data_IF_204766868993
#
_entry.id   IF_204766868993
#
_cell.length_a   1.000
_cell.length_b   1.000
_cell.length_c   1.000
_cell.angle_alpha   90.00
_cell.angle_beta   90.00
_cell.angle_gamma   90.00
#
_symmetry.space_group_name_H-M   'P 1'
#
loop_
_entity.id
_entity.type
_entity.pdbx_description
1 polymer ?
#
# COMPACT_ATOMS: atom_id res chain seq x y z
N UNK A 1 -24.28 -16.18 -47.92
CA UNK A 1 -24.22 -14.55 -48.31
C UNK A 1 -25.26 -13.77 -47.06
N UNK A 2 -25.43 -13.42 -46.28
CA UNK A 2 -25.59 -12.51 -45.29
C UNK A 2 -27.44 -12.25 -45.49
N UNK A 3 -27.79 -12.40 -44.17
CA UNK A 3 -28.36 -11.63 -43.36
C UNK A 3 -29.15 -11.46 -41.91
N UNK A 4 -28.72 -10.76 -41.17
CA UNK A 4 -28.60 -10.87 -39.57
C UNK A 4 -29.92 -9.73 -39.43
N UNK A 5 -30.82 -10.07 -38.55
CA UNK A 5 -32.14 -9.20 -37.85
C UNK A 5 -32.20 -10.40 -36.64
N UNK A 6 -31.85 -9.81 -35.39
CA UNK A 6 -32.45 -8.38 -34.45
C UNK A 6 -34.02 -8.55 -33.92
N UNK A 7 -34.00 -9.32 -33.02
CA UNK A 7 -35.14 -9.47 -32.20
C UNK A 7 -34.53 -8.96 -30.48
N UNK A 8 -34.48 -8.18 -29.75
CA UNK A 8 -35.79 -7.32 -29.49
C UNK A 8 -35.76 -7.41 -28.12
N UNK A 9 -35.44 -7.57 -26.94
CA UNK A 9 -35.50 -7.89 -25.43
C UNK A 9 -34.62 -6.70 -24.83
N UNK A 10 -35.96 -5.98 -24.38
CA UNK A 10 -37.00 -6.47 -23.47
C UNK A 10 -36.60 -5.87 -22.31
N UNK A 11 -37.67 -4.46 -22.11
CA UNK A 11 -37.43 -3.66 -20.51
C UNK A 11 -37.52 -4.49 -19.50
N UNK A 12 -36.02 -3.49 -18.72
CA UNK A 12 -35.89 -3.86 -17.58
C UNK A 12 -36.25 -2.42 -17.19
N UNK A 13 -37.79 -2.06 -16.98
CA UNK A 13 -38.14 -1.67 -15.56
C UNK A 13 -38.13 -2.21 -13.92
N UNK A 14 -36.90 -2.12 -13.40
CA UNK A 14 -36.91 -2.89 -12.30
C UNK A 14 -36.63 -1.49 -10.89
N UNK A 15 -37.39 -0.82 -10.49
CA UNK A 15 -37.62 -0.71 -9.01
C UNK A 15 -35.78 -0.03 -9.10
N UNK A 16 -35.65 1.23 -8.95
CA UNK A 16 -34.37 1.96 -8.88
C UNK A 16 -34.46 2.50 -6.63
N UNK A 17 -34.56 1.15 -5.83
CA UNK A 17 -34.41 1.38 -4.46
C UNK A 17 -33.38 2.73 -4.31
N UNK A 18 -33.62 3.34 -3.01
CA UNK A 18 -32.67 4.86 -3.25
C UNK A 18 -31.26 3.94 -2.31
N UNK A 19 -30.32 3.47 -2.79
CA UNK A 19 -29.24 2.87 -2.70
C UNK A 19 -28.29 3.84 -1.53
N UNK A 20 -29.33 4.05 -0.22
CA UNK A 20 -28.57 4.45 0.81
C UNK A 20 -28.17 3.44 1.90
N UNK A 21 -27.85 2.54 1.32
CA UNK A 21 -27.19 1.55 2.24
C UNK A 21 -25.49 1.54 2.15
N UNK A 22 -24.32 1.80 3.14
CA UNK A 22 -23.64 2.12 3.51
C UNK A 22 -22.82 0.94 3.05
N UNK A 23 -22.50 0.50 2.10
CA UNK A 23 -21.35 -0.41 1.94
C UNK A 23 -20.13 0.31 1.95
N UNK A 24 -19.01 -0.71 2.71
CA UNK A 24 -18.00 -0.13 3.59
C UNK A 24 -17.73 1.28 2.73
N UNK A 25 -16.79 1.95 3.63
CA UNK A 25 -15.91 3.08 3.21
C UNK A 25 -14.98 2.77 2.01
N UNK A 26 -14.73 1.46 1.73
CA UNK A 26 -13.92 1.32 0.44
C UNK A 26 -14.76 0.92 -1.10
N UNK A 27 -16.26 0.70 -0.87
CA UNK A 27 -17.30 0.91 -1.79
C UNK A 27 -17.59 2.11 -2.29
N UNK A 28 -17.67 2.88 -1.24
CA UNK A 28 -18.38 4.28 -1.35
C UNK A 28 -16.78 4.58 -2.36
N UNK A 29 -15.70 5.04 -1.77
CA UNK A 29 -14.82 5.22 -2.07
C UNK A 29 -14.37 5.08 -4.23
N UNK A 30 -14.86 3.42 -4.32
CA UNK A 30 -14.63 2.86 -5.77
C UNK A 30 -15.69 3.09 -6.59
N UNK A 31 -16.85 3.36 -6.12
CA UNK A 31 -18.30 3.29 -6.96
C UNK A 31 -19.59 4.03 -6.11
N UNK A 32 -19.56 5.03 -5.33
CA UNK A 32 -20.18 6.00 -5.32
C UNK A 32 -20.59 7.03 -6.83
N UNK A 33 -21.60 7.14 -7.25
CA UNK A 33 -21.64 8.29 -7.81
C UNK A 33 -22.05 9.77 -7.25
N UNK A 34 -22.14 10.34 -6.17
CA UNK A 34 -21.55 11.29 -5.18
C UNK A 34 -20.07 11.57 -5.01
N UNK A 35 -19.41 12.37 -5.88
CA UNK A 35 -17.86 12.71 -5.23
C UNK A 35 -17.54 13.32 -4.09
N UNK A 36 -18.72 13.55 -3.20
CA UNK A 36 -18.74 13.62 -2.02
C UNK A 36 -18.19 13.03 -0.99
N UNK A 37 -19.22 11.73 -1.82
CA UNK A 37 -19.45 10.38 -0.62
C UNK A 37 -17.54 9.91 -0.91
N UNK A 38 -17.63 10.04 -2.40
CA UNK A 38 -15.92 9.25 -2.32
C UNK A 38 -14.75 10.42 -1.82
N UNK A 39 -15.23 11.48 -1.68
CA UNK A 39 -13.87 12.52 -1.43
C UNK A 39 -13.90 11.83 0.23
N UNK A 40 -15.44 11.85 1.10
CA UNK A 40 -15.55 11.40 2.45
C UNK A 40 -14.98 9.78 2.60
N UNK A 41 -15.11 9.15 1.72
CA UNK A 41 -14.88 7.98 2.23
C UNK A 41 -13.34 7.93 1.62
N UNK A 42 -12.39 8.02 1.06
CA UNK A 42 -10.96 8.41 0.86
C UNK A 42 -10.45 8.89 1.78
N UNK A 43 -10.34 9.81 3.02
CA UNK A 43 -10.60 10.87 4.08
C UNK A 43 -10.39 9.67 4.65
N UNK A 44 -12.04 9.46 5.15
CA UNK A 44 -11.65 8.04 6.25
C UNK A 44 -10.78 7.06 6.39
N UNK A 45 -10.97 5.93 5.29
CA UNK A 45 -10.18 4.88 4.80
C UNK A 45 -8.54 5.16 4.90
N UNK A 46 -7.89 6.79 4.63
CA UNK A 46 -6.88 7.03 4.79
C UNK A 46 -6.30 6.82 6.71
N UNK A 47 -7.47 8.08 7.10
CA UNK A 47 -7.25 7.89 8.72
C UNK A 47 -7.36 6.79 9.52
N UNK A 48 -8.93 5.72 8.47
CA UNK A 48 -8.52 4.65 9.67
C UNK A 48 -7.51 3.41 9.68
N UNK A 49 -7.32 3.47 8.03
CA UNK A 49 -6.00 2.47 7.75
C UNK A 49 -6.58 1.19 7.20
N UNK A 50 -7.93 1.19 7.03
CA UNK A 50 -8.63 -0.43 6.94
C UNK A 50 -7.22 -1.13 6.13
N UNK A 51 -7.65 -2.23 5.91
CA UNK A 51 -6.82 -3.06 5.13
C UNK A 51 -7.17 -2.88 3.59
N UNK A 52 -6.80 -2.71 2.69
CA UNK A 52 -6.94 -2.41 1.39
C UNK A 52 -7.23 -1.08 0.91
N UNK A 53 -6.96 0.07 1.67
CA UNK A 53 -6.76 1.44 1.48
C UNK A 53 -5.72 1.94 0.74
N UNK A 54 -4.83 1.62 1.01
CA UNK A 54 -3.64 2.02 -0.19
C UNK A 54 -4.54 1.65 -1.67
N UNK A 55 -4.23 0.29 -2.74
CA UNK A 55 -4.40 0.42 -3.80
C UNK A 55 -5.59 0.98 -3.91
N UNK A 56 -6.65 1.27 -2.96
CA UNK A 56 -8.10 2.11 -3.10
C UNK A 56 -7.90 3.75 -3.57
N UNK A 57 -6.69 4.03 -2.28
CA UNK A 57 -6.77 5.30 -2.71
C UNK A 57 -5.51 6.06 -3.69
N UNK A 58 -4.93 4.86 -4.10
CA UNK A 58 -4.15 5.04 -5.10
C UNK A 58 -4.79 5.28 -6.93
N UNK A 59 -5.97 4.15 -6.08
CA UNK A 59 -6.95 4.37 -8.07
C UNK A 59 -7.38 5.75 -8.18
N UNK A 60 -7.82 5.91 -6.98
CA UNK A 60 -8.56 7.26 -6.48
C UNK A 60 -7.72 8.48 -6.96
N UNK A 61 -6.76 8.62 -6.90
CA UNK A 61 -5.90 9.95 -7.26
C UNK A 61 -6.46 9.72 -8.98
N UNK A 62 -6.74 8.82 -10.04
CA UNK A 62 -7.31 9.47 -11.29
C UNK A 62 -9.18 9.25 -11.18
N UNK A 63 -9.33 10.10 -9.92
CA UNK A 63 -11.01 10.24 -9.84
C UNK A 63 -11.28 11.52 -10.95
N UNK A 64 -12.28 11.05 -11.49
CA UNK A 64 -12.40 12.47 -12.40
C UNK A 64 -12.44 14.20 -11.46
N UNK A 65 -13.21 14.11 -10.38
CA UNK A 65 -13.30 14.94 -9.48
C UNK A 65 -12.26 15.30 -8.95
N UNK A 66 -11.64 16.78 -8.73
CA UNK A 66 -10.17 17.15 -7.88
C UNK A 66 -10.45 16.97 -6.55
N UNK A 67 -11.56 17.76 -5.93
CA UNK A 67 -11.81 16.79 -4.49
C UNK A 67 -11.33 15.77 -4.25
N UNK A 68 -11.84 14.60 -4.83
CA UNK A 68 -11.34 13.40 -4.17
C UNK A 68 -9.88 13.08 -5.10
N UNK A 69 -9.33 13.53 -6.10
CA UNK A 69 -7.96 13.42 -6.10
C UNK A 69 -6.95 14.65 -4.91
N UNK A 70 -7.34 15.28 -4.63
CA UNK A 70 -6.69 15.60 -3.24
C UNK A 70 -7.17 15.25 -1.78
N UNK A 71 -8.76 14.29 -1.79
CA UNK A 71 -8.58 13.47 -0.64
C UNK A 71 -7.82 12.54 -0.37
N UNK A 72 -7.78 11.74 -1.81
CA UNK A 72 -7.06 10.42 -2.06
C UNK A 72 -5.31 11.00 -1.62
N UNK A 73 -4.83 12.15 -1.97
CA UNK A 73 -3.37 12.24 -1.57
C UNK A 73 -3.34 12.54 -0.25
N UNK A 74 -4.27 13.06 0.66
CA UNK A 74 -4.16 13.33 1.50
C UNK A 74 -4.38 12.14 2.44
N UNK A 75 -4.99 11.05 2.35
CA UNK A 75 -5.20 9.49 2.98
C UNK A 75 -3.98 9.10 2.61
N UNK A 76 -3.37 8.95 1.16
CA UNK A 76 -2.21 8.28 1.35
C UNK A 76 -1.00 8.67 2.10
N UNK A 77 -1.09 9.97 2.51
CA UNK A 77 -0.08 10.27 3.46
C UNK A 77 -0.50 10.17 4.78
N UNK A 78 -1.82 10.07 5.22
CA UNK A 78 -2.53 9.51 6.64
C UNK A 78 -1.83 7.89 6.96
N UNK A 79 -1.96 7.07 5.73
CA UNK A 79 -1.69 5.55 6.00
C UNK A 79 -0.15 5.36 6.15
N UNK A 80 0.73 6.23 5.72
CA UNK A 80 1.98 6.76 5.87
C UNK A 80 3.18 5.77 5.09
N UNK A 81 2.41 4.88 4.45
CA UNK A 81 3.49 4.24 3.82
C UNK A 81 3.86 5.27 2.31
N UNK A 82 5.50 4.62 2.33
CA UNK A 82 5.89 5.93 1.46
C UNK A 82 5.81 4.99 0.30
N UNK A 83 5.75 3.59 0.09
CA UNK A 83 5.83 3.45 -1.36
C UNK A 83 4.38 3.76 -2.57
N UNK A 84 3.81 5.07 -1.49
CA UNK A 84 2.84 6.01 -2.08
C UNK A 84 3.42 7.42 -3.38
N UNK A 85 4.49 7.86 -2.72
CA UNK A 85 5.43 8.73 -3.18
C UNK A 85 5.62 8.60 -4.70
N UNK A 86 5.79 7.61 -5.20
CA UNK A 86 5.87 7.28 -6.84
C UNK A 86 4.64 7.54 -7.40
N UNK A 87 3.39 6.78 -7.21
CA UNK A 87 1.99 7.35 -7.55
C UNK A 87 1.64 8.78 -7.64
N UNK A 88 1.95 9.37 -6.16
CA UNK A 88 1.89 10.83 -5.82
C UNK A 88 2.55 12.07 -7.20
N UNK A 89 3.82 11.45 -7.55
CA UNK A 89 4.89 12.08 -8.21
C UNK A 89 4.06 11.81 -9.96
N UNK A 90 3.53 10.62 -10.01
CA UNK A 90 3.05 10.02 -11.35
C UNK A 90 2.19 11.30 -11.68
N UNK A 91 0.99 11.20 -10.89
CA UNK A 91 -0.89 12.18 -11.16
C UNK A 91 -0.09 13.29 -10.89
N UNK A 92 1.07 14.15 -9.97
CA UNK A 92 1.15 15.71 -10.33
C UNK A 92 2.12 15.81 -11.54
N UNK A 93 2.73 14.92 -12.20
CA UNK A 93 2.96 15.17 -13.34
C UNK A 93 2.38 15.34 -14.37
N UNK A 94 0.70 14.76 -14.38
CA UNK A 94 -0.04 15.20 -15.34
C UNK A 94 -1.37 15.56 -14.84
N UNK A 95 -1.41 15.73 -13.92
CA UNK A 95 -2.42 16.77 -13.04
C UNK A 95 -2.84 18.23 -14.02
N UNK A 96 -4.12 18.00 -14.42
CA UNK A 96 -4.66 19.80 -14.73
C UNK A 96 -4.82 21.16 -13.56
N UNK A 97 -5.17 20.48 -12.56
CA UNK A 97 -5.63 21.65 -11.67
C UNK A 97 -4.26 22.22 -10.38
N UNK A 98 -4.17 22.95 -10.76
CA UNK A 98 -2.96 23.73 -9.94
C UNK A 98 -2.88 23.35 -8.12
N UNK A 99 -3.88 23.12 -7.56
CA UNK A 99 -4.17 23.43 -6.66
C UNK A 99 -4.10 21.80 -6.19
N UNK A 100 -5.23 20.64 -6.41
CA UNK A 100 -4.62 19.60 -6.66
C UNK A 100 -3.19 19.14 -6.96
N UNK A 101 -2.57 20.08 -7.70
CA UNK A 101 -0.99 19.41 -8.04
C UNK A 101 0.00 19.74 -6.96
N UNK A 102 -0.56 21.11 -6.16
CA UNK A 102 0.32 21.71 -5.16
C UNK A 102 0.61 20.39 -4.00
N UNK A 103 -1.42 20.08 -4.06
CA UNK A 103 -1.74 18.88 -2.74
C UNK A 103 -0.53 17.89 -3.16
N UNK A 104 -0.27 17.08 -4.12
CA UNK A 104 -0.01 16.20 -4.67
C UNK A 104 1.12 15.88 -4.64
N UNK A 105 2.18 17.42 -4.34
CA UNK A 105 3.51 17.45 -4.27
C UNK A 105 3.87 17.82 -2.79
N UNK A 106 3.12 18.84 -2.09
CA UNK A 106 3.00 18.32 -1.14
C UNK A 106 3.12 17.32 -0.12
N UNK A 107 2.21 16.20 -0.58
CA UNK A 107 1.84 15.28 0.21
C UNK A 107 3.09 14.39 -0.35
N UNK A 108 3.45 13.72 -1.40
CA UNK A 108 5.06 13.73 -1.84
C UNK A 108 5.79 14.01 -0.94
N UNK A 109 6.20 14.72 -0.73
CA UNK A 109 7.20 15.86 0.41
C UNK A 109 6.62 15.32 1.40
N UNK A 110 5.62 15.08 2.35
CA UNK A 110 5.60 14.76 3.14
C UNK A 110 5.71 13.42 3.60
N UNK A 111 5.61 12.73 3.00
CA UNK A 111 5.97 11.40 2.62
C UNK A 111 7.44 11.02 2.56
N UNK A 112 8.42 11.73 2.00
CA UNK A 112 9.63 11.57 2.26
C UNK A 112 10.25 12.19 2.88
N UNK A 113 9.90 13.48 3.26
CA UNK A 113 9.87 13.59 5.13
C UNK A 113 9.88 12.62 6.07
N UNK A 114 9.04 11.80 6.26
CA UNK A 114 7.97 10.84 6.76
C UNK A 114 9.29 9.23 6.28
N UNK A 115 10.38 9.73 4.88
CA UNK A 115 10.81 8.49 4.72
C UNK A 115 12.46 8.91 5.28
N UNK A 116 12.49 10.32 4.85
CA UNK A 116 13.82 10.68 5.67
C UNK A 116 14.00 10.13 7.35
N UNK A 117 13.14 10.69 7.89
CA UNK A 117 12.58 10.64 9.80
C UNK A 117 12.73 9.06 9.64
N UNK A 118 12.14 7.94 8.59
CA UNK A 118 11.63 6.98 8.56
C UNK A 118 12.60 5.85 7.73
N UNK A 119 13.82 6.80 7.29
CA UNK A 119 14.97 6.42 7.28
C UNK A 119 15.91 5.37 8.42
N UNK A 120 15.20 5.68 9.76
CA UNK A 120 15.75 4.66 10.62
C UNK A 120 14.33 3.57 10.87
N UNK A 121 13.37 3.43 9.86
CA UNK A 121 12.20 2.61 9.88
C UNK A 121 12.55 1.42 9.87
N UNK A 122 13.50 0.83 9.92
CA UNK A 122 14.20 -0.53 9.83
C UNK A 122 14.99 -1.00 11.15
N UNK A 123 14.68 0.36 11.75
CA UNK A 123 15.94 -0.02 13.36
C UNK A 123 15.74 0.99 14.71
N UNK A 124 14.72 2.20 14.26
CA UNK A 124 14.29 3.15 15.29
C UNK A 124 13.06 2.83 15.91
N UNK A 125 12.31 2.47 15.51
CA UNK A 125 11.03 1.68 16.10
C UNK A 125 10.83 0.39 16.10
N UNK A 126 12.43 -0.51 15.79
CA UNK A 126 12.41 -1.78 16.15
C UNK A 126 12.57 -2.00 17.16
N UNK A 127 11.65 -2.99 18.05
CA UNK A 127 11.67 -3.13 19.30
C UNK A 127 12.93 -4.18 19.75
N UNK A 128 13.21 -4.99 18.38
CA UNK A 128 14.32 -6.35 18.36
C UNK A 128 14.60 -6.30 16.79
N UNK A 129 15.40 -7.22 16.76
CA UNK A 129 16.41 -7.74 15.91
C UNK A 129 16.18 -8.55 15.52
N UNK A 130 15.72 -8.94 13.97
CA UNK A 130 15.42 -10.28 13.60
C UNK A 130 16.67 -10.93 12.79
N UNK A 131 17.53 -11.58 13.10
CA UNK A 131 18.64 -12.32 12.00
C UNK A 131 18.40 -13.68 11.66
N UNK A 132 18.03 -13.18 10.28
CA UNK A 132 18.16 -14.51 9.36
C UNK A 132 19.42 -15.48 9.45
N UNK A 133 19.54 -16.96 10.22
CA UNK A 133 20.33 -17.40 9.75
C UNK A 133 20.51 -18.83 9.11
N UNK A 134 21.12 -19.61 9.52
CA UNK A 134 21.01 -20.83 8.23
C UNK A 134 19.74 -21.45 8.11
N UNK A 135 19.64 -22.07 7.00
CA UNK A 135 18.62 -22.20 6.36
C UNK A 135 18.87 -23.21 5.57
N UNK A 136 18.03 -24.63 6.29
CA UNK A 136 18.32 -26.03 6.00
C UNK A 136 17.49 -26.68 5.45
N UNK A 137 17.87 -27.00 3.77
CA UNK A 137 16.85 -27.52 3.11
C UNK A 137 16.74 -28.77 3.56
N UNK A 138 15.39 -29.58 3.91
CA UNK A 138 15.06 -30.66 4.45
C UNK A 138 14.31 -31.69 3.52
N UNK A 139 14.52 -30.69 1.96
CA UNK A 139 14.04 -31.91 0.92
C UNK A 139 15.05 -32.49 0.83
N UNK A 140 14.74 -33.57 -0.52
CA UNK A 140 15.28 -34.72 -1.36
C UNK A 140 16.56 -33.88 -2.60
N UNK A 141 15.90 -32.80 -2.76
CA UNK A 141 16.20 -31.96 -3.61
C UNK A 141 17.62 -30.89 -3.19
N UNK A 142 18.87 -31.52 -3.64
CA UNK A 142 20.40 -30.82 -3.48
C UNK A 142 20.40 -29.55 -4.73
N UNK A 143 20.54 -28.79 -4.01
CA UNK A 143 21.37 -27.48 -4.49
C UNK A 143 21.70 -26.00 -3.94
N UNK A 144 23.01 -26.01 -4.61
CA UNK A 144 24.19 -24.84 -3.66
C UNK A 144 23.33 -23.27 -3.72
N UNK A 145 22.24 -23.35 -4.17
CA UNK A 145 21.51 -21.90 -4.36
C UNK A 145 20.16 -22.00 -3.44
N UNK A 146 19.36 -23.40 -3.35
CA UNK A 146 18.35 -23.19 -1.90
C UNK A 146 18.69 -22.91 -0.77
N UNK A 147 19.81 -22.74 -0.21
CA UNK A 147 20.27 -22.04 1.27
C UNK A 147 19.79 -20.54 1.14
N UNK A 148 20.49 -20.08 0.02
CA UNK A 148 20.30 -17.96 0.16
C UNK A 148 18.23 -18.17 -0.56
N UNK A 149 17.99 -18.87 -1.57
CA UNK A 149 16.57 -18.80 -1.75
C UNK A 149 16.04 -19.30 -0.34
N UNK A 150 15.97 -19.51 0.50
CA UNK A 150 15.27 -20.04 2.21
C UNK A 150 15.61 -18.90 2.75
N UNK A 151 17.12 -18.40 2.64
CA UNK A 151 16.93 -17.08 3.42
C UNK A 151 16.36 -15.66 2.83
N UNK A 152 15.99 -15.56 1.57
CA UNK A 152 15.83 -14.65 1.04
C UNK A 152 14.07 -14.63 1.22
N UNK A 153 13.34 -15.54 1.36
CA UNK A 153 12.07 -16.15 1.44
C UNK A 153 11.81 -15.78 2.50
N UNK A 154 12.88 -16.52 3.91
CA UNK A 154 12.44 -16.33 5.14
C UNK A 154 12.26 -14.56 5.49
N UNK A 155 13.18 -14.04 4.94
CA UNK A 155 13.56 -12.64 5.27
C UNK A 155 12.58 -11.55 4.34
N UNK A 156 11.79 -12.09 3.42
CA UNK A 156 10.63 -11.24 3.16
C UNK A 156 9.18 -11.43 4.12
N UNK A 157 8.73 -12.73 4.47
CA UNK A 157 8.29 -13.28 5.39
C UNK A 157 8.49 -12.43 6.90
N UNK A 158 9.86 -12.36 6.85
CA UNK A 158 9.89 -11.79 8.36
C UNK A 158 9.36 -9.73 8.05
N UNK A 159 10.27 -9.55 7.11
CA UNK A 159 9.88 -7.92 6.98
C UNK A 159 8.29 -7.50 7.02
N UNK A 160 7.53 -8.87 6.39
CA UNK A 160 6.26 -8.38 5.79
C UNK A 160 5.42 -8.82 7.36
N UNK A 161 5.71 -9.70 8.26
CA UNK A 161 4.85 -10.46 9.49
C UNK A 161 5.13 -9.92 10.61
N UNK A 162 6.50 -9.48 10.36
CA UNK A 162 6.63 -9.07 12.30
C UNK A 162 7.20 -7.52 12.02
N UNK A 163 6.02 -7.15 12.59
CA UNK A 163 5.72 -5.25 13.21
C UNK A 163 7.22 -4.79 14.34
N UNK A 164 7.25 -3.40 13.65
CA UNK A 164 8.56 -3.34 14.76
C UNK A 164 9.75 -4.46 14.99
N UNK A 165 10.03 -4.91 13.91
CA UNK A 165 11.74 -5.97 14.01
C UNK A 165 12.16 -5.59 12.59
N UNK A 166 13.52 -4.81 13.02
CA UNK A 166 14.70 -5.23 12.42
C UNK A 166 14.96 -6.08 11.87
N UNK A 167 14.90 -6.51 10.39
CA UNK A 167 15.27 -7.88 9.86
C UNK A 167 16.35 -7.60 8.88
N UNK A 168 17.65 -8.78 9.22
CA UNK A 168 18.87 -8.27 8.76
C UNK A 168 19.21 -9.83 8.86
N UNK A 169 20.45 -10.14 7.41
CA UNK A 169 21.13 -11.14 7.30
C UNK A 169 22.40 -10.99 7.78
N UNK A 170 23.11 -12.38 7.81
CA UNK A 170 24.19 -12.32 8.52
C UNK A 170 25.55 -11.87 7.80
N UNK A 171 25.11 -11.25 6.03
CA UNK A 171 26.04 -10.70 5.55
C UNK A 171 25.62 -8.88 6.09
N UNK A 172 25.03 -8.67 6.65
CA UNK A 172 24.49 -6.90 7.46
C UNK A 172 24.52 -6.94 8.26
N UNK A 173 25.68 -8.06 9.08
CA UNK A 173 26.98 -7.63 10.74
C UNK A 173 27.02 -6.12 10.59
N UNK A 174 26.72 -5.03 9.78
CA UNK A 174 27.06 -3.46 9.95
C UNK A 174 25.98 -3.17 10.84
N UNK A 175 24.75 -3.49 10.03
CA UNK A 175 23.98 -3.14 10.99
C UNK A 175 23.50 -3.65 12.03
N UNK A 176 23.90 -4.81 12.63
CA UNK A 176 23.82 -5.20 14.10
C UNK A 176 24.68 -4.59 14.89
N UNK A 177 25.82 -3.54 14.82
CA UNK A 177 26.63 -2.84 15.51
C UNK A 177 26.05 -1.58 16.41
N UNK A 178 25.21 -1.17 14.98
CA UNK A 178 23.76 -0.29 14.84
C UNK A 178 23.16 -0.56 15.96
N UNK A 179 22.23 -1.42 15.89
CA UNK A 179 20.98 -2.09 16.86
C UNK A 179 21.46 -2.45 18.11
N UNK A 180 22.71 -2.39 18.56
CA UNK A 180 23.19 -3.66 19.46
C UNK A 180 22.37 -3.00 20.88
N UNK A 181 21.45 -2.13 20.75
CA UNK A 181 20.40 -1.82 22.51
C UNK A 181 19.51 -2.34 22.10
N UNK A 182 19.15 -3.02 20.89
CA UNK A 182 17.92 -4.31 20.60
C UNK A 182 18.31 -5.40 21.10
N UNK A 183 16.91 -6.06 21.72
CA UNK A 183 16.85 -7.31 21.50
C UNK A 183 17.06 -8.12 20.53
N UNK A 184 18.07 -9.13 20.35
CA UNK A 184 18.41 -9.78 19.31
C UNK A 184 17.84 -11.53 19.07
N UNK A 185 16.87 -11.34 18.02
CA UNK A 185 15.98 -13.17 17.82
C UNK A 185 16.80 -13.44 16.27
N UNK A 186 17.36 -15.33 16.81
CA UNK A 186 18.29 -15.29 15.41
C UNK A 186 16.99 -16.77 15.33
N UNK A 187 16.61 -16.33 13.79
CA UNK A 187 15.80 -17.60 13.34
C UNK A 187 16.80 -18.48 12.31
N UNK A 188 17.09 -19.86 12.75
CA UNK A 188 17.44 -20.81 12.31
C UNK A 188 16.42 -21.89 11.85
N UNK A 189 16.66 -22.36 10.94
CA UNK A 189 15.78 -23.31 10.27
C UNK A 189 16.39 -24.47 9.08
#
# INVERSE_FOLDING_TARGET
MLKIALLGVGLFAGLALPRGASASPLEDLASSGDFRVRMSAALIVGRTKITGAKPALQAALDDPHPAVRAAAASGLVELGDTSSIAALDARAGVEPNSDVKMTLASSAEKLRAREAKGGKTGGDHAKYVVQVGAMRNLSTVKSKEMATVLRGATKQVATNRLQNAAVIDESEGQLLKTLKRLPLLRLDG
#
